data_IF_073629711534
#
_entry.id   IF_073629711534
#
_cell.length_a   1.000
_cell.length_b   1.000
_cell.length_c   1.000
_cell.angle_alpha   90.00
_cell.angle_beta   90.00
_cell.angle_gamma   90.00
#
_symmetry.space_group_name_H-M   'P 1'
#
loop_
_entity.id
_entity.type
_entity.pdbx_description
1 polymer ?
#
# COMPACT_ATOMS: atom_id res chain seq x y z
N UNK A 1 18.04 -21.80 -18.59
CA UNK A 1 17.52 -20.99 -17.66
C UNK A 1 16.08 -20.44 -17.79
N UNK A 2 14.65 -21.71 -18.08
CA UNK A 2 13.48 -21.78 -18.05
C UNK A 2 12.75 -20.19 -17.97
N UNK A 3 11.96 -19.68 -18.83
CA UNK A 3 11.48 -18.30 -18.79
C UNK A 3 10.56 -18.32 -17.37
N UNK A 4 10.44 -17.87 -16.07
CA UNK A 4 9.83 -17.79 -15.22
C UNK A 4 7.86 -17.59 -15.62
N UNK A 5 7.56 -18.63 -15.00
CA UNK A 5 5.85 -18.53 -15.70
C UNK A 5 5.47 -16.95 -14.89
N UNK A 6 4.05 -16.99 -15.68
CA UNK A 6 4.10 -15.42 -14.99
C UNK A 6 3.36 -15.73 -13.33
N UNK A 7 3.81 -15.43 -12.39
CA UNK A 7 3.58 -15.34 -11.33
C UNK A 7 2.79 -15.50 -11.03
N UNK A 8 2.50 -16.90 -10.26
CA UNK A 8 1.04 -17.79 -9.73
C UNK A 8 0.42 -16.75 -8.46
N UNK A 9 0.25 -15.52 -8.87
CA UNK A 9 -0.62 -14.39 -7.85
C UNK A 9 -2.08 -14.90 -8.10
N UNK A 10 -2.28 -14.03 -6.29
CA UNK A 10 -4.30 -14.05 -7.19
C UNK A 10 -4.62 -13.66 -8.44
N UNK A 11 -3.98 -12.01 -8.73
CA UNK A 11 -4.53 -11.86 -9.67
C UNK A 11 -4.98 -12.13 -10.83
N UNK A 12 -3.97 -12.54 -12.08
CA UNK A 12 -3.87 -13.19 -13.13
C UNK A 12 -4.29 -14.61 -12.89
N UNK A 13 -4.25 -15.36 -11.48
CA UNK A 13 -4.82 -16.45 -11.37
C UNK A 13 -6.28 -16.61 -11.32
N UNK A 14 -7.13 -15.56 -10.81
CA UNK A 14 -8.28 -15.59 -10.14
C UNK A 14 -9.63 -16.48 -10.75
N UNK A 15 -10.04 -17.11 -9.45
CA UNK A 15 -10.89 -17.92 -9.42
C UNK A 15 -13.07 -17.27 -8.75
N UNK A 16 -13.46 -17.76 -8.66
CA UNK A 16 -15.00 -17.12 -8.24
C UNK A 16 -14.85 -16.51 -6.90
N UNK A 17 -14.05 -17.74 -6.27
CA UNK A 17 -13.87 -17.39 -4.36
C UNK A 17 -13.03 -16.58 -4.15
N UNK A 18 -12.02 -15.90 -4.83
CA UNK A 18 -11.35 -14.86 -4.72
C UNK A 18 -12.01 -13.44 -4.56
N UNK A 19 -13.24 -13.72 -5.11
CA UNK A 19 -14.22 -12.62 -4.87
C UNK A 19 -14.86 -12.17 -3.39
N UNK A 20 -13.60 -11.73 -3.00
CA UNK A 20 -14.37 -11.00 -1.46
C UNK A 20 -13.60 -9.75 -0.92
N UNK A 21 -13.91 -9.11 -0.33
CA UNK A 21 -13.26 -8.08 0.42
C UNK A 21 -11.88 -8.25 1.18
N UNK A 22 -10.67 -8.17 1.25
CA UNK A 22 -9.64 -8.65 2.04
C UNK A 22 -9.94 -8.52 3.37
N UNK A 23 -10.53 -7.33 3.54
CA UNK A 23 -10.51 -6.41 4.88
C UNK A 23 -11.60 -7.07 5.85
N UNK A 24 -13.10 -7.06 5.67
CA UNK A 24 -14.21 -7.69 5.92
C UNK A 24 -14.80 -9.25 5.14
N UNK A 25 -14.11 -9.93 4.68
CA UNK A 25 -14.85 -10.80 3.66
C UNK A 25 -15.94 -10.71 3.22
N UNK A 26 -16.78 -9.88 2.67
CA UNK A 26 -17.86 -9.11 2.43
C UNK A 26 -17.49 -10.03 0.55
N UNK A 27 -18.05 -11.30 0.56
CA UNK A 27 -18.37 -11.30 -0.46
C UNK A 27 -18.27 -10.74 -2.02
N UNK A 28 -17.75 -10.80 -3.16
CA UNK A 28 -18.07 -10.32 -4.07
C UNK A 28 -19.60 -10.27 -5.17
N UNK A 29 -20.00 -9.43 -5.50
CA UNK A 29 -21.72 -9.46 -5.99
C UNK A 29 -20.90 -9.62 -7.65
N UNK A 30 -21.64 -11.05 -8.12
CA UNK A 30 -21.72 -11.28 -9.69
C UNK A 30 -22.21 -10.28 -10.48
N UNK A 31 -21.59 -10.58 -11.87
CA UNK A 31 -22.20 -10.11 -12.93
C UNK A 31 -23.68 -9.96 -13.65
N UNK A 32 -24.52 -9.23 -13.50
CA UNK A 32 -23.93 -7.55 -14.02
C UNK A 32 -24.04 -6.68 -13.19
N UNK A 33 -24.08 -6.89 -12.06
CA UNK A 33 -25.10 -6.02 -10.92
C UNK A 33 -23.60 -5.20 -10.58
N UNK A 34 -22.08 -5.41 -11.13
CA UNK A 34 -20.66 -4.94 -10.80
C UNK A 34 -20.17 -6.10 -10.28
N UNK A 35 -18.69 -6.64 -11.14
CA UNK A 35 -18.21 -7.36 -10.53
C UNK A 35 -17.47 -6.90 -9.63
N UNK A 36 -17.49 -7.73 -7.59
CA UNK A 36 -16.39 -6.99 -7.18
C UNK A 36 -15.16 -7.47 -7.43
N UNK A 37 -14.54 -7.02 -8.21
CA UNK A 37 -13.05 -7.19 -8.33
C UNK A 37 -12.24 -6.44 -7.47
N UNK A 38 -11.66 -7.27 -6.61
CA UNK A 38 -10.69 -6.93 -5.49
C UNK A 38 -9.33 -6.56 -6.05
N UNK A 39 -9.23 -6.18 -7.32
CA UNK A 39 -7.77 -6.51 -8.20
C UNK A 39 -7.28 -5.38 -8.64
N UNK A 40 -7.97 -4.22 -9.93
CA UNK A 40 -7.32 -3.43 -10.81
C UNK A 40 -8.07 -2.14 -10.68
N UNK A 41 -7.44 -1.32 -10.57
CA UNK A 41 -7.97 0.36 -10.01
C UNK A 41 -8.89 0.44 -11.53
N UNK A 42 -10.39 1.11 -11.76
CA UNK A 42 -11.33 1.82 -12.03
C UNK A 42 -12.25 1.64 -11.39
N UNK A 43 -12.72 3.32 -11.13
CA UNK A 43 -13.90 3.72 -10.18
C UNK A 43 -14.96 2.71 -10.51
N UNK A 44 -15.67 1.69 -9.06
CA UNK A 44 -16.52 1.26 -9.23
C UNK A 44 -17.08 -0.38 -8.73
N UNK A 45 -15.70 -0.41 -8.42
CA UNK A 45 -15.52 -2.42 -7.62
C UNK A 45 -14.74 -2.17 -6.32
N UNK A 46 -14.80 -1.25 -5.55
CA UNK A 46 -14.49 -1.60 -4.28
C UNK A 46 -15.64 -2.19 -3.44
N UNK A 47 -14.99 -2.46 -1.98
CA UNK A 47 -16.06 -2.73 -0.87
C UNK A 47 -16.91 -1.54 -0.42
N UNK A 48 -18.00 -1.08 -0.11
CA UNK A 48 -18.54 -0.33 0.27
C UNK A 48 -18.33 0.15 1.58
N UNK A 49 -18.11 -0.81 2.30
CA UNK A 49 -17.75 -0.99 4.05
C UNK A 49 -16.17 -0.40 4.01
N UNK A 50 -15.16 -0.91 3.39
CA UNK A 50 -13.85 -1.25 3.80
C UNK A 50 -13.47 0.08 2.81
N UNK A 51 -14.24 0.64 1.89
CA UNK A 51 -13.65 1.17 0.36
C UNK A 51 -12.10 2.53 1.25
N UNK A 52 -12.25 2.64 2.21
CA UNK A 52 -11.39 3.60 2.68
C UNK A 52 -9.90 2.81 3.15
N UNK A 53 -9.95 1.64 3.82
CA UNK A 53 -8.75 0.63 4.32
C UNK A 53 -8.46 -0.28 2.44
N UNK A 54 -8.90 0.15 1.70
CA UNK A 54 -8.29 -1.10 0.41
C UNK A 54 -6.96 -0.32 -0.53
N UNK A 55 -6.11 -1.26 -0.41
CA UNK A 55 -4.65 -0.76 -1.36
C UNK A 55 -5.09 -0.67 -2.00
N UNK A 56 -4.45 0.68 -2.23
CA UNK A 56 -4.81 1.50 -3.86
C UNK A 56 -3.60 1.41 -4.64
N UNK A 57 -3.47 1.51 -6.21
CA UNK A 57 -3.01 1.52 -7.39
C UNK A 57 -2.94 0.71 -8.39
N UNK A 58 -2.61 1.79 -9.49
CA UNK A 58 -2.31 1.39 -10.66
C UNK A 58 -1.47 0.08 -11.50
N UNK A 59 -0.75 0.11 -10.62
CA UNK A 59 0.50 -1.13 -10.44
C UNK A 59 0.60 -1.99 -8.79
N UNK A 60 1.26 -2.72 -8.90
CA UNK A 60 1.30 -3.77 -8.06
C UNK A 60 2.54 -3.18 -6.98
N UNK A 61 3.58 -2.22 -6.87
CA UNK A 61 4.30 -1.41 -6.48
C UNK A 61 3.59 -0.39 -5.94
N UNK A 62 1.96 0.69 -6.48
CA UNK A 62 1.88 1.69 -5.78
C UNK A 62 0.23 1.02 -4.60
N UNK A 63 0.20 -0.22 -5.42
CA UNK A 63 -0.51 -1.13 -4.27
C UNK A 63 -0.34 -1.32 -3.06
N UNK A 64 0.81 -2.11 -3.08
CA UNK A 64 1.85 -2.76 -1.85
C UNK A 64 2.20 -1.37 -1.43
N UNK A 65 2.45 -0.47 -1.72
CA UNK A 65 2.66 0.93 -0.84
C UNK A 65 1.62 1.48 0.04
N UNK A 66 0.29 1.33 -0.40
CA UNK A 66 -0.90 1.67 0.19
C UNK A 66 -1.37 0.81 0.90
N UNK A 67 -0.75 -0.97 0.53
CA UNK A 67 -1.11 -1.63 1.90
C UNK A 67 -0.85 -1.37 2.88
N UNK A 68 1.08 -1.27 2.67
CA UNK A 68 2.05 -0.59 3.89
C UNK A 68 1.78 0.86 4.53
N UNK A 69 1.24 1.69 4.16
CA UNK A 69 0.38 2.53 4.65
C UNK A 69 -0.72 2.88 5.45
N UNK A 70 -1.74 1.66 5.05
CA UNK A 70 -3.10 1.27 5.40
C UNK A 70 -2.28 0.61 7.04
N UNK A 71 -1.75 -0.37 6.96
CA UNK A 71 -1.45 -1.71 8.19
C UNK A 71 -0.58 -0.76 9.07
N UNK A 72 0.41 0.12 8.39
CA UNK A 72 1.09 1.13 10.05
C UNK A 72 0.06 1.99 10.40
N UNK A 73 -1.09 2.20 9.80
CA UNK A 73 -2.08 3.52 10.42
C UNK A 73 -0.65 4.94 10.41
N UNK A 74 -0.55 5.42 9.01
CA UNK A 74 0.15 6.35 8.38
C UNK A 74 -0.53 7.74 8.62
N UNK A 75 -0.08 8.70 8.90
CA UNK A 75 -0.89 10.30 9.11
C UNK A 75 -1.12 10.36 7.39
N UNK A 76 -1.96 11.08 7.09
CA UNK A 76 -2.37 11.78 5.59
C UNK A 76 -1.32 12.53 4.97
N UNK A 77 0.42 12.95 5.51
CA UNK A 77 1.29 13.74 5.24
C UNK A 77 2.12 12.35 4.52
N UNK A 78 1.83 11.42 4.36
CA UNK A 78 2.94 10.18 4.02
C UNK A 78 2.14 9.73 2.48
N UNK A 79 0.36 9.97 2.52
CA UNK A 79 -0.11 10.08 1.25
C UNK A 79 -0.10 11.18 0.43
N UNK A 80 0.03 12.29 1.03
CA UNK A 80 0.67 13.88 -0.29
C UNK A 80 1.23 14.28 -0.28
N UNK A 81 2.54 13.39 0.75
CA UNK A 81 4.25 14.38 -0.19
C UNK A 81 4.78 13.41 -0.82
N UNK A 82 5.38 13.98 -2.19
CA UNK A 82 5.33 13.39 -2.93
C UNK A 82 6.63 11.81 -3.24
N UNK A 83 7.29 12.54 -1.90
CA UNK A 83 8.95 11.50 -1.60
C UNK A 83 8.51 10.68 -0.74
N UNK A 84 7.29 10.95 0.52
CA UNK A 84 6.18 10.05 1.54
C UNK A 84 6.32 8.56 0.25
N UNK A 85 5.59 8.72 -0.75
CA UNK A 85 4.89 7.98 -1.50
C UNK A 85 5.90 7.14 -2.11
N UNK A 86 6.85 7.78 -2.61
CA UNK A 86 8.33 7.10 -3.44
C UNK A 86 8.84 6.10 -2.05
N UNK A 87 8.93 6.53 -1.59
CA UNK A 87 9.84 5.52 0.40
C UNK A 87 8.70 4.55 0.17
N UNK A 88 7.47 4.87 0.41
CA UNK A 88 6.27 3.49 0.94
C UNK A 88 6.77 2.52 -0.46
N UNK A 89 6.70 3.23 -1.81
CA UNK A 89 7.37 2.08 -2.64
C UNK A 89 8.18 1.50 -2.79
N UNK A 90 9.56 2.26 -2.49
CA UNK A 90 10.87 1.34 -2.30
C UNK A 90 11.00 0.56 -0.94
N UNK A 91 10.37 0.70 0.07
CA UNK A 91 10.15 0.04 1.38
C UNK A 91 9.59 -1.13 0.84
N UNK A 92 8.06 -0.62 0.68
CA UNK A 92 7.46 -2.50 0.29
C UNK A 92 7.92 -2.99 -0.61
N UNK A 93 8.76 -2.77 -1.63
CA UNK A 93 9.26 -3.57 -2.51
C UNK A 93 10.45 -4.05 -1.98
N UNK A 94 11.23 -3.02 -1.02
CA UNK A 94 12.74 -3.80 -0.17
C UNK A 94 12.31 -4.77 0.74
N UNK A 95 11.03 -4.42 1.43
CA UNK A 95 10.81 -5.87 2.82
C UNK A 95 9.79 -6.74 2.51
N UNK A 96 9.43 -6.33 0.41
CA UNK A 96 8.50 -7.77 0.27
C UNK A 96 6.94 -7.33 0.55
N UNK A 97 6.94 -5.99 1.16
CA UNK A 97 5.21 -6.06 1.39
C UNK A 97 4.26 -5.96 -0.32
N UNK A 98 3.43 -6.86 -0.19
CA UNK A 98 2.38 -7.25 -1.09
C UNK A 98 0.89 -6.84 -0.75
N UNK A 99 0.16 -6.08 -1.30
CA UNK A 99 -1.29 -6.26 -1.38
C UNK A 99 -1.90 -7.55 -1.69
N UNK A 100 -2.56 -8.01 -1.09
CA UNK A 100 -3.29 -9.43 -0.91
C UNK A 100 -3.72 -9.80 -2.15
N UNK A 101 -3.83 -9.51 -3.30
CA UNK A 101 -4.29 -9.76 -4.98
C UNK A 101 -3.02 -10.00 -5.51
N UNK A 102 -1.70 -9.36 -4.82
CA UNK A 102 -0.23 -9.65 -5.37
C UNK A 102 0.31 -10.94 -4.68
N UNK A 103 -0.36 -11.53 -3.49
CA UNK A 103 0.28 -12.03 -3.03
C UNK A 103 0.29 -13.67 -3.99
N UNK A 104 1.21 -14.70 -3.39
CA UNK A 104 1.60 -16.08 -4.31
C UNK A 104 -0.26 -17.02 -3.94
N UNK A 105 -0.19 -16.90 -4.74
CA UNK A 105 -1.69 -18.21 -4.67
C UNK A 105 -1.91 -19.29 -3.63
N UNK A 106 -0.53 -19.23 -3.41
CA UNK A 106 -0.60 -20.73 -1.99
C UNK A 106 -0.59 -20.18 -0.59
N UNK A 107 -1.21 -18.39 -0.37
CA UNK A 107 -0.67 -17.99 0.59
C UNK A 107 -2.13 -18.25 1.04
N UNK A 108 -2.15 -18.61 2.70
CA UNK A 108 -3.59 -19.04 3.19
C UNK A 108 -4.43 -17.50 3.38
N UNK A 109 -5.23 -18.03 3.13
CA UNK A 109 -6.34 -16.31 3.08
C UNK A 109 -6.27 -15.72 4.70
N UNK A 110 -6.67 -14.88 4.78
CA UNK A 110 -6.45 -13.74 5.67
C UNK A 110 -7.54 -14.54 6.77
N UNK A 111 -6.80 -14.58 8.07
CA UNK A 111 -7.56 -14.77 8.85
C UNK A 111 -7.41 -13.38 10.02
N UNK A 112 -6.62 -12.07 9.37
CA UNK A 112 -7.38 -10.84 10.01
C UNK A 112 -6.55 -10.04 9.20
N UNK A 113 -6.32 -8.71 9.29
CA UNK A 113 -5.80 -7.42 8.50
C UNK A 113 -4.51 -7.56 8.39
N UNK A 114 -3.94 -8.01 7.27
CA UNK A 114 -2.39 -7.67 6.73
C UNK A 114 -1.96 -9.30 6.92
N UNK A 115 -2.89 -10.56 7.38
CA UNK A 115 -2.33 -11.40 8.21
C UNK A 115 -1.60 -12.57 7.03
N UNK A 116 -1.51 -11.78 5.60
CA UNK A 116 -1.02 -12.53 4.97
C UNK A 116 0.72 -12.12 4.37
N UNK A 117 0.85 -11.10 4.99
CA UNK A 117 2.15 -10.29 5.35
C UNK A 117 3.37 -10.96 6.05
N UNK A 118 4.24 -11.74 5.75
CA UNK A 118 5.54 -12.58 6.99
C UNK A 118 5.43 -11.77 8.09
N UNK A 119 5.60 -12.20 9.37
CA UNK A 119 5.63 -11.61 10.37
C UNK A 119 6.96 -10.69 10.43
N UNK A 120 7.00 -9.85 11.02
CA UNK A 120 7.90 -8.83 11.00
C UNK A 120 7.89 -7.93 10.01
N UNK A 121 7.58 -8.16 8.96
CA UNK A 121 7.56 -7.22 7.84
C UNK A 121 7.04 -5.90 8.11
N UNK A 122 5.95 -5.72 8.64
CA UNK A 122 5.65 -4.80 8.91
C UNK A 122 7.01 -3.85 9.89
N UNK A 123 7.30 -4.44 11.08
CA UNK A 123 8.03 -4.08 12.11
C UNK A 123 9.50 -3.42 11.35
N UNK A 124 9.74 -4.14 10.53
CA UNK A 124 10.89 -4.06 9.86
C UNK A 124 10.85 -2.53 8.27
N UNK A 125 9.65 -3.03 7.92
CA UNK A 125 9.26 -1.64 7.10
C UNK A 125 8.98 -0.37 7.76
N UNK A 126 8.77 -0.37 9.13
CA UNK A 126 7.98 1.10 10.13
C UNK A 126 9.24 1.42 9.96
N UNK A 127 10.73 0.75 10.43
CA UNK A 127 11.87 1.10 11.15
C UNK A 127 12.67 1.52 10.07
N UNK A 128 12.61 1.21 8.75
CA UNK A 128 13.04 1.69 7.54
C UNK A 128 12.42 3.23 7.07
N UNK A 129 10.49 3.43 6.92
CA UNK A 129 10.37 4.55 7.04
C UNK A 129 10.69 5.39 7.82
N UNK A 130 11.28 4.96 9.24
CA UNK A 130 11.43 6.03 10.26
C UNK A 130 12.38 6.44 9.67
N UNK A 131 13.41 5.50 9.78
CA UNK A 131 14.76 6.46 9.37
C UNK A 131 14.90 7.57 8.27
N UNK A 132 14.06 6.85 7.39
CA UNK A 132 14.11 7.94 6.34
C UNK A 132 13.59 9.37 6.80
N UNK A 133 12.24 9.07 7.12
CA UNK A 133 11.86 10.16 7.77
C UNK A 133 12.47 11.35 8.85
N UNK A 134 13.46 11.03 9.88
CA UNK A 134 14.80 11.71 10.42
C UNK A 134 15.72 11.74 9.74
N UNK A 135 16.00 10.64 8.60
CA UNK A 135 17.04 11.40 7.97
C UNK A 135 16.72 12.90 7.12
N UNK A 136 15.31 12.77 6.81
CA UNK A 136 15.01 13.96 5.69
C UNK A 136 14.43 15.39 6.81
N UNK A 137 14.47 14.80 7.82
CA UNK A 137 13.92 16.08 8.71
C UNK A 137 15.01 16.53 9.30
N UNK A 138 16.09 15.41 9.49
CA UNK A 138 17.63 16.41 9.58
C UNK A 138 18.59 17.42 8.51
N UNK A 139 18.00 17.01 7.46
CA UNK A 139 18.50 17.63 6.37
C UNK A 139 17.83 18.55 5.25
N UNK A 140 16.66 18.87 5.74
CA UNK A 140 16.03 20.45 6.02
C UNK A 140 16.96 21.48 6.11
N UNK A 141 17.15 21.95 5.54
CA UNK A 141 17.54 23.34 5.81
C UNK A 141 16.53 24.37 6.09
N UNK A 142 16.31 25.21 7.18
CA UNK A 142 15.21 25.76 7.31
C UNK A 142 15.25 27.21 6.72
N UNK A 143 14.15 27.75 5.92
CA UNK A 143 14.77 28.90 5.57
C UNK A 143 15.19 30.07 5.98
N UNK A 144 16.50 31.00 5.70
CA UNK A 144 16.84 31.65 6.37
C UNK A 144 15.59 32.88 7.07
N UNK A 145 15.37 33.05 8.46
CA UNK A 145 14.35 33.76 8.52
C UNK A 145 14.51 35.30 8.01
N UNK A 146 13.20 36.12 8.23
CA UNK A 146 13.15 37.55 7.63
C UNK A 146 14.50 37.97 8.05
N UNK A 147 15.22 38.42 6.93
CA UNK A 147 16.60 39.60 7.63
C UNK A 147 15.76 40.71 7.75
N UNK A 148 15.59 41.17 8.90
CA UNK A 148 14.59 42.47 9.35
C UNK A 148 15.71 42.96 9.22
N UNK A 149 15.43 44.08 7.76
CA UNK A 149 16.13 45.44 8.01
C UNK A 149 15.51 46.47 9.16
N UNK A 150 16.39 46.08 10.26
CA UNK A 150 15.67 47.32 11.40
C UNK A 150 16.17 48.13 10.62
N UNK A 151 15.30 49.19 9.66
CA UNK A 151 15.26 50.63 9.26
C UNK A 151 15.07 51.55 10.64
N UNK A 152 16.56 51.80 10.98
CA UNK A 152 16.67 52.71 11.73
C UNK A 152 16.43 54.68 11.20
N UNK A 153 15.19 55.10 11.82
CA UNK A 153 15.23 56.31 11.81
C UNK A 153 15.34 57.13 10.77
#
# INVERSE_FOLDING_TARGET
MTRPAPADTIAPTRRPEDNHCWCCGTPGAPAPQGTLRADIHLTGHLCPRCWGLQPRGRNQWVRAASALYIALGLGREWHNSGFRTTWLEETARHHGVTAWHDAPRDTPLPSGPFSWLPGGVLDAAAADLAKRDDEFNRSRVQPAGPTGKAGTR
#
